data_IF_011459316630
#
_entry.id   IF_011459316630
#
_cell.length_a   1.000
_cell.length_b   1.000
_cell.length_c   1.000
_cell.angle_alpha   90.00
_cell.angle_beta   90.00
_cell.angle_gamma   90.00
#
_symmetry.space_group_name_H-M   'P 1'
#
loop_
_entity.id
_entity.type
_entity.pdbx_description
1 polymer ?
#
# COMPACT_ATOMS: atom_id res chain seq x y z
N UNK A 1 1.66 6.34 16.64
CA UNK A 1 0.38 6.10 17.11
C UNK A 1 1.05 4.71 17.91
N UNK A 2 0.78 4.49 19.95
CA UNK A 2 1.21 3.52 19.78
C UNK A 2 -0.06 2.37 19.94
N UNK A 3 0.35 1.06 19.51
CA UNK A 3 -0.40 0.08 20.12
C UNK A 3 -1.36 -0.20 21.28
N UNK A 4 -2.58 -0.40 20.52
CA UNK A 4 -4.07 -0.67 21.92
C UNK A 4 -3.61 -2.00 22.26
N UNK A 5 -3.38 -2.02 23.64
CA UNK A 5 -3.35 -3.22 24.53
C UNK A 5 -4.75 -3.68 24.99
N UNK A 6 -4.81 -5.20 25.59
CA UNK A 6 -5.83 -5.04 26.32
C UNK A 6 -6.19 -4.12 27.53
N UNK A 7 -5.38 -3.47 28.25
CA UNK A 7 -5.39 -3.13 29.34
C UNK A 7 -5.77 -1.48 29.24
N UNK A 8 -6.02 -1.32 28.00
CA UNK A 8 -6.52 0.09 27.61
C UNK A 8 -8.15 0.77 27.34
N UNK A 9 -8.49 -0.70 27.02
CA UNK A 9 -9.99 -1.02 27.22
C UNK A 9 -10.67 -1.02 28.71
N UNK A 10 -11.53 0.13 29.04
CA UNK A 10 -11.84 0.08 30.49
C UNK A 10 -13.74 0.06 30.47
N UNK A 11 -13.98 -1.19 30.28
CA UNK A 11 -15.42 -1.61 30.50
C UNK A 11 -15.48 -2.61 30.58
N UNK A 12 -16.77 -3.56 30.69
CA UNK A 12 -17.54 -4.68 31.12
C UNK A 12 -18.24 -5.04 29.88
N UNK A 13 -18.58 -3.92 29.35
CA UNK A 13 -20.11 -4.26 28.20
C UNK A 13 -19.81 -5.76 27.40
N UNK A 14 -20.68 -6.31 26.86
CA UNK A 14 -20.06 -7.63 25.96
C UNK A 14 -18.87 -6.91 24.92
N UNK A 15 -19.16 -6.37 24.64
CA UNK A 15 -18.52 -5.63 23.61
C UNK A 15 -16.59 -5.41 23.82
N UNK A 16 -16.41 -4.90 25.25
CA UNK A 16 -15.41 -4.73 26.05
C UNK A 16 -14.70 -5.78 25.96
N UNK A 17 -15.33 -6.90 26.75
CA UNK A 17 -15.24 -8.37 27.03
C UNK A 17 -14.73 -8.98 25.60
N UNK A 18 -15.14 -8.84 24.59
CA UNK A 18 -14.61 -9.43 23.16
C UNK A 18 -13.56 -8.93 22.71
N UNK A 19 -13.75 -7.31 22.39
CA UNK A 19 -12.80 -6.55 22.19
C UNK A 19 -11.52 -6.64 22.74
N UNK A 20 -11.44 -7.45 24.41
CA UNK A 20 -10.52 -7.22 24.77
C UNK A 20 -9.67 -8.73 24.52
N UNK A 21 -10.52 -9.59 24.57
CA UNK A 21 -10.44 -11.38 24.16
C UNK A 21 -9.77 -11.21 23.05
N UNK A 22 -10.33 -10.76 21.76
CA UNK A 22 -9.99 -10.26 20.57
C UNK A 22 -8.19 -9.68 20.34
N UNK A 23 -8.10 -8.40 21.37
CA UNK A 23 -6.60 -8.04 21.61
C UNK A 23 -5.59 -9.48 22.17
N UNK A 24 -6.19 -9.74 23.06
CA UNK A 24 -5.38 -10.84 23.55
C UNK A 24 -4.89 -11.93 22.90
N UNK A 25 -5.82 -12.07 21.75
CA UNK A 25 -5.76 -13.62 21.45
C UNK A 25 -6.63 -14.76 21.54
N UNK A 26 -7.36 -14.47 22.58
CA UNK A 26 -7.73 -15.12 23.39
C UNK A 26 -9.81 -15.57 23.13
N UNK A 27 -9.84 -15.75 22.08
CA UNK A 27 -11.48 -15.56 21.68
C UNK A 27 -11.72 -16.84 21.91
N UNK A 28 -11.08 -17.94 21.69
CA UNK A 28 -11.67 -19.47 22.39
C UNK A 28 -11.77 -19.09 24.27
N UNK A 29 -11.45 -18.34 25.14
CA UNK A 29 -11.72 -18.38 26.25
C UNK A 29 -12.86 -17.54 26.80
N UNK A 30 -13.48 -17.01 25.98
CA UNK A 30 -14.92 -15.92 26.06
C UNK A 30 -16.25 -17.13 26.86
N UNK A 31 -16.69 -16.45 27.45
CA UNK A 31 -18.01 -17.21 27.84
C UNK A 31 -18.85 -17.65 26.23
N UNK A 32 -19.37 -18.94 26.54
CA UNK A 32 -20.53 -19.35 25.60
C UNK A 32 -21.46 -18.23 24.88
N UNK A 33 -22.16 -17.28 25.67
CA UNK A 33 -22.66 -15.98 25.61
C UNK A 33 -21.77 -15.39 24.53
N UNK A 34 -20.44 -14.64 25.09
CA UNK A 34 -19.97 -13.68 24.33
C UNK A 34 -19.57 -14.12 23.10
N UNK A 35 -19.19 -15.60 22.55
CA UNK A 35 -18.78 -16.19 21.64
C UNK A 35 -19.90 -16.42 20.54
N UNK A 36 -21.31 -16.75 20.69
CA UNK A 36 -22.29 -16.29 19.68
C UNK A 36 -22.41 -15.10 19.91
N UNK A 37 -22.30 -14.20 20.24
CA UNK A 37 -22.30 -12.86 20.06
C UNK A 37 -21.63 -12.36 19.00
N UNK A 38 -20.74 -13.09 19.38
CA UNK A 38 -19.14 -12.85 18.69
C UNK A 38 -19.34 -13.07 17.01
N UNK A 39 -19.31 -14.43 17.34
CA UNK A 39 -19.48 -15.42 15.68
C UNK A 39 -20.93 -14.38 14.76
N UNK A 40 -21.79 -13.98 15.29
CA UNK A 40 -23.20 -13.12 14.72
C UNK A 40 -22.72 -11.82 14.21
N UNK A 41 -22.23 -11.10 14.92
CA UNK A 41 -21.17 -9.52 14.21
C UNK A 41 -20.33 -9.94 13.38
N UNK A 42 -19.13 -11.22 13.23
CA UNK A 42 -18.38 -11.53 12.65
C UNK A 42 -19.15 -12.11 11.46
N UNK A 43 -20.04 -13.02 11.60
CA UNK A 43 -21.25 -13.06 10.04
C UNK A 43 -21.69 -12.08 9.16
N UNK A 44 -22.37 -11.11 10.36
CA UNK A 44 -22.98 -9.84 9.72
C UNK A 44 -21.76 -9.11 9.19
N UNK A 45 -20.97 -9.17 9.51
CA UNK A 45 -19.58 -7.92 8.83
C UNK A 45 -19.29 -8.96 7.66
N UNK A 46 -19.26 -10.23 7.66
CA UNK A 46 -19.13 -10.98 6.50
C UNK A 46 -19.79 -10.81 5.06
N UNK A 47 -21.23 -10.71 5.82
CA UNK A 47 -22.15 -9.89 4.63
C UNK A 47 -22.27 -8.52 4.28
N UNK A 48 -22.10 -7.83 5.22
CA UNK A 48 -21.61 -6.46 4.54
C UNK A 48 -20.85 -6.19 3.90
N UNK A 49 -19.39 -7.17 3.73
CA UNK A 49 -18.26 -6.70 2.95
C UNK A 49 -18.81 -7.49 1.81
N UNK A 50 -19.44 -8.74 2.04
CA UNK A 50 -19.62 -9.86 0.22
C UNK A 50 -21.00 -9.09 -0.70
N UNK A 51 -22.04 -9.09 -0.08
CA UNK A 51 -22.91 -8.53 -0.38
C UNK A 51 -23.79 -9.97 -0.53
N UNK A 52 -24.67 -9.64 -1.36
CA UNK A 52 -25.81 -10.77 -2.09
C UNK A 52 -25.67 -10.72 -3.32
N UNK A 53 -25.69 -12.04 -4.26
CA UNK A 53 -25.63 -12.36 -5.28
C UNK A 53 -27.27 -11.77 -5.45
N UNK A 54 -27.77 -10.89 -6.14
CA UNK A 54 -28.91 -10.82 -7.07
C UNK A 54 -28.75 -11.21 -8.67
N UNK A 55 -29.67 -12.56 -8.90
CA UNK A 55 -30.07 -12.23 -9.96
C UNK A 55 -31.01 -11.66 -10.62
N UNK A 56 -30.87 -11.07 -11.90
CA UNK A 56 -31.45 -10.26 -12.41
C UNK A 56 -32.56 -11.05 -13.50
N UNK A 57 -33.69 -11.89 -13.32
CA UNK A 57 -34.06 -11.98 -14.49
C UNK A 57 -34.80 -11.16 -15.31
N UNK A 58 -34.94 -11.40 -16.62
CA UNK A 58 -35.79 -10.90 -17.70
C UNK A 58 -36.85 -11.77 -17.93
N UNK A 59 -38.59 -11.52 -18.36
CA UNK A 59 -39.10 -12.38 -19.17
C UNK A 59 -38.96 -12.61 -20.41
N UNK A 60 -38.72 -13.59 -20.94
CA UNK A 60 -38.72 -13.86 -22.34
C UNK A 60 -39.85 -13.98 -22.78
N UNK A 61 -40.96 -13.30 -23.40
CA UNK A 61 -42.15 -13.60 -24.07
C UNK A 61 -42.33 -14.77 -25.38
N UNK A 62 -40.99 -15.18 -25.62
CA UNK A 62 -41.25 -16.02 -26.49
C UNK A 62 -41.04 -17.68 -26.25
N UNK A 63 -40.11 -17.66 -24.76
CA UNK A 63 -40.23 -18.77 -24.35
C UNK A 63 -40.79 -19.38 -23.62
N UNK A 64 -41.85 -17.79 -22.86
CA UNK A 64 -42.58 -17.66 -21.62
C UNK A 64 -42.29 -17.84 -20.28
N UNK A 65 -40.78 -18.13 -19.88
CA UNK A 65 -40.19 -18.29 -19.03
C UNK A 65 -38.90 -17.05 -18.70
N UNK A 66 -38.89 -17.07 -17.19
CA UNK A 66 -37.67 -15.93 -16.60
C UNK A 66 -36.29 -16.20 -17.06
N UNK A 67 -35.77 -15.92 -18.27
CA UNK A 67 -33.87 -15.90 -18.23
C UNK A 67 -33.40 -14.98 -17.62
N UNK A 68 -32.72 -15.98 -16.67
CA UNK A 68 -31.38 -15.00 -15.96
C UNK A 68 -30.50 -14.32 -17.25
N UNK A 69 -30.41 -13.18 -16.58
CA UNK A 69 -29.12 -12.05 -17.83
C UNK A 69 -28.08 -11.84 -17.06
N UNK A 70 -28.23 -11.63 -15.78
CA UNK A 70 -27.05 -10.88 -15.01
C UNK A 70 -26.88 -11.16 -13.75
N UNK A 71 -25.52 -11.42 -13.29
CA UNK A 71 -25.44 -11.44 -11.59
C UNK A 71 -24.90 -10.48 -11.43
N UNK A 72 -25.47 -9.87 -10.41
CA UNK A 72 -24.53 -8.58 -9.80
C UNK A 72 -24.63 -9.11 -8.36
N UNK A 73 -23.42 -8.68 -7.70
CA UNK A 73 -22.97 -8.58 -6.18
C UNK A 73 -23.29 -7.52 -5.88
N UNK A 74 -24.66 -6.91 -4.73
CA UNK A 74 -24.89 -6.08 -4.49
C UNK A 74 -24.88 -6.06 -2.60
N UNK A 75 -24.22 -4.84 -2.26
CA UNK A 75 -24.80 -4.73 -0.89
C UNK A 75 -25.75 -4.74 0.13
N UNK A 76 -25.86 -5.25 0.87
CA UNK A 76 -27.28 -5.62 1.73
C UNK A 76 -27.94 -3.86 2.50
N UNK A 77 -29.15 -3.75 2.11
CA UNK A 77 -29.73 -2.55 2.55
C UNK A 77 -29.76 -3.02 3.99
N UNK A 78 -29.66 -2.10 4.65
CA UNK A 78 -30.13 -2.13 6.76
C UNK A 78 -30.88 -3.14 7.07
N UNK A 79 -32.22 -2.73 6.30
CA UNK A 79 -33.43 -3.65 6.26
C UNK A 79 -33.02 -5.42 5.93
N UNK A 80 -33.04 -5.53 4.68
CA UNK A 80 -32.55 -6.51 3.98
C UNK A 80 -31.88 -7.53 4.59
N UNK A 81 -30.63 -7.10 5.38
CA UNK A 81 -29.55 -7.20 6.27
C UNK A 81 -30.43 -7.93 7.69
N UNK A 82 -31.10 -7.17 7.93
CA UNK A 82 -31.87 -7.07 9.54
C UNK A 82 -33.05 -8.44 9.33
N UNK A 83 -33.31 -8.30 8.72
CA UNK A 83 -33.89 -10.04 7.98
C UNK A 83 -33.62 -11.04 7.99
N UNK A 84 -32.49 -11.28 6.82
CA UNK A 84 -31.28 -12.21 6.57
C UNK A 84 -30.59 -12.36 8.49
N UNK A 85 -30.64 -11.06 9.16
CA UNK A 85 -29.76 -11.90 10.63
C UNK A 85 -30.93 -12.59 11.20
N UNK A 86 -32.22 -12.15 11.13
CA UNK A 86 -33.73 -12.60 12.10
C UNK A 86 -33.66 -14.02 11.54
N UNK A 87 -33.41 -14.19 10.31
CA UNK A 87 -34.08 -15.35 9.52
C UNK A 87 -32.58 -16.73 10.03
N UNK A 88 -31.85 -16.02 9.78
CA UNK A 88 -30.12 -16.66 10.51
C UNK A 88 -30.53 -16.90 11.64
N UNK A 89 -30.63 -16.80 12.35
CA UNK A 89 -30.20 -16.26 14.28
C UNK A 89 -31.11 -16.75 14.83
N UNK A 90 -32.54 -16.68 14.66
CA UNK A 90 -34.03 -16.65 15.40
C UNK A 90 -33.84 -15.05 16.12
N UNK A 91 -33.02 -13.65 16.38
CA UNK A 91 -33.16 -12.32 16.43
C UNK A 91 -34.43 -11.98 16.68
N UNK A 92 -34.63 -11.17 17.48
CA UNK A 92 -35.97 -9.94 17.22
C UNK A 92 -34.76 -9.11 16.20
N UNK A 93 -36.22 -8.08 15.59
CA UNK A 93 -35.56 -7.30 14.80
C UNK A 93 -34.89 -5.92 15.13
N UNK A 94 -35.29 -6.14 16.70
CA UNK A 94 -34.53 -4.71 17.53
C UNK A 94 -32.82 -5.11 17.57
N UNK A 95 -32.66 -6.59 18.12
CA UNK A 95 -31.47 -7.56 18.22
C UNK A 95 -30.46 -7.02 16.96
N UNK A 96 -31.54 -7.67 15.93
CA UNK A 96 -30.63 -7.76 14.94
C UNK A 96 -30.01 -6.37 14.25
N UNK A 97 -30.43 -5.08 14.43
CA UNK A 97 -30.46 -3.39 13.92
C UNK A 97 -28.76 -3.31 15.23
N UNK A 98 -29.12 -3.82 16.83
CA UNK A 98 -27.99 -3.70 17.44
C UNK A 98 -26.80 -4.48 17.01
N UNK A 99 -27.00 -5.85 16.40
CA UNK A 99 -25.89 -6.52 15.97
C UNK A 99 -25.01 -5.88 14.85
N UNK A 100 -25.61 -5.62 13.65
CA UNK A 100 -25.49 -4.76 12.98
C UNK A 100 -24.50 -3.80 13.55
N UNK A 101 -25.00 -2.80 14.23
CA UNK A 101 -23.97 -1.61 14.71
C UNK A 101 -23.38 -2.13 15.73
N UNK A 102 -22.85 -2.94 16.52
CA UNK A 102 -21.91 -4.04 17.23
C UNK A 102 -21.10 -4.71 15.62
N UNK A 103 -21.20 -5.03 15.04
CA UNK A 103 -20.47 -5.39 13.68
C UNK A 103 -19.36 -4.47 13.25
N UNK A 104 -20.24 -3.44 13.00
CA UNK A 104 -19.97 -2.17 12.24
C UNK A 104 -18.63 -1.16 13.45
N UNK A 105 -19.32 -1.15 14.56
CA UNK A 105 -18.39 -0.35 15.83
C UNK A 105 -17.14 -1.41 15.91
N UNK A 106 -17.36 -2.49 15.73
CA UNK A 106 -16.31 -3.61 16.46
C UNK A 106 -15.16 -3.68 15.18
N UNK A 107 -15.67 -4.07 13.83
CA UNK A 107 -14.52 -4.31 12.92
C UNK A 107 -14.42 -3.06 12.08
N UNK A 108 -14.99 -1.83 12.21
CA UNK A 108 -15.27 -0.86 11.78
C UNK A 108 -15.50 -0.78 10.21
N UNK A 109 -16.17 -1.68 10.05
CA UNK A 109 -16.99 -1.68 8.99
C UNK A 109 -17.62 -0.42 8.91
N UNK A 110 -17.15 0.93 8.21
CA UNK A 110 -17.87 2.09 8.42
C UNK A 110 -18.87 2.35 7.34
N UNK A 111 -20.38 1.40 8.03
CA UNK A 111 -21.48 1.82 7.05
C UNK A 111 -21.90 3.18 7.11
N UNK A 112 -21.14 4.18 7.37
CA UNK A 112 -21.38 5.15 7.36
C UNK A 112 -21.14 5.86 5.49
N UNK A 113 -22.56 5.91 5.05
CA UNK A 113 -22.73 6.74 3.41
C UNK A 113 -21.79 8.20 3.58
N UNK A 114 -21.27 8.29 4.95
CA UNK A 114 -21.25 9.89 4.92
C UNK A 114 -19.07 9.89 4.98
N UNK A 115 -18.90 8.21 5.47
CA UNK A 115 -17.47 8.30 5.68
C UNK A 115 -16.46 8.53 3.96
N UNK A 116 -16.68 9.37 3.46
CA UNK A 116 -16.04 9.70 2.05
C UNK A 116 -14.98 8.67 2.03
N UNK A 117 -13.91 8.25 2.44
CA UNK A 117 -12.46 7.67 2.56
C UNK A 117 -13.52 5.64 2.36
N UNK A 118 -14.25 5.98 3.29
CA UNK A 118 -14.52 4.48 3.45
C UNK A 118 -15.24 4.18 1.87
N UNK A 119 -16.15 4.76 1.33
CA UNK A 119 -16.71 4.97 0.14
C UNK A 119 -16.19 5.19 -1.36
N UNK A 120 -14.84 5.81 -1.13
CA UNK A 120 -13.78 5.97 -2.11
C UNK A 120 -12.68 4.45 -2.08
N UNK A 121 -12.76 4.17 -0.59
CA UNK A 121 -11.62 2.69 -0.66
C UNK A 121 -12.55 1.67 -1.34
N UNK A 122 -13.98 1.63 -0.52
CA UNK A 122 -15.03 0.18 -1.52
C UNK A 122 -15.09 0.86 -2.98
N UNK A 123 -15.05 1.78 -3.73
CA UNK A 123 -15.30 2.10 -4.97
C UNK A 123 -13.86 1.52 -5.81
N UNK A 124 -12.82 2.01 -5.14
CA UNK A 124 -11.24 1.26 -5.52
C UNK A 124 -11.50 -0.20 -5.83
N UNK A 125 -11.85 -0.56 -4.69
CA UNK A 125 -12.37 -2.20 -5.00
C UNK A 125 -12.91 -2.58 -5.11
N UNK A 126 -14.23 -2.35 -5.74
CA UNK A 126 -14.78 -3.01 -6.45
C UNK A 126 -14.20 -2.54 -8.16
N UNK A 127 -13.82 -1.18 -8.27
CA UNK A 127 -13.43 -0.82 -9.80
C UNK A 127 -12.40 -2.02 -10.06
N UNK A 128 -11.45 -2.24 -9.14
CA UNK A 128 -10.05 -3.05 -9.28
C UNK A 128 -10.70 -4.17 -9.86
N UNK A 129 -11.66 -4.95 -9.23
CA UNK A 129 -12.05 -6.11 -9.40
C UNK A 129 -12.88 -6.07 -10.35
N UNK A 130 -13.63 -4.88 -11.11
CA UNK A 130 -14.12 -5.35 -12.25
C UNK A 130 -13.57 -4.63 -13.62
N UNK A 131 -12.00 -4.18 -13.86
CA UNK A 131 -11.29 -4.00 -14.65
C UNK A 131 -10.47 -5.04 -14.17
N UNK A 132 -9.97 -5.98 -13.26
CA UNK A 132 -9.71 -7.18 -13.76
C UNK A 132 -10.17 -8.18 -14.02
N UNK A 133 -11.77 -8.40 -14.21
CA UNK A 133 -12.89 -9.29 -14.64
C UNK A 133 -12.86 -8.51 -16.29
N UNK A 134 -13.13 -7.94 -16.12
CA UNK A 134 -12.85 -6.81 -18.17
C UNK A 134 -11.66 -7.09 -18.61
N UNK A 135 -10.54 -7.04 -17.99
CA UNK A 135 -9.15 -7.70 -18.68
C UNK A 135 -9.19 -9.01 -18.76
N UNK A 136 -9.77 -10.07 -18.11
CA UNK A 136 -9.93 -11.34 -18.16
C UNK A 136 -10.63 -11.79 -19.05
N UNK A 137 -11.36 -11.12 -19.16
CA UNK A 137 -12.87 -11.30 -20.46
C UNK A 137 -12.46 -11.02 -22.02
N UNK A 138 -10.94 -10.06 -22.01
CA UNK A 138 -10.52 -9.54 -23.69
C UNK A 138 -11.25 -8.14 -23.40
N UNK A 139 -11.98 -7.63 -22.74
CA UNK A 139 -12.60 -6.23 -22.87
C UNK A 139 -11.51 -5.28 -22.39
N UNK A 140 -10.83 -4.89 -23.70
CA UNK A 140 -10.01 -4.02 -23.01
C UNK A 140 -10.37 -2.42 -22.97
N UNK A 141 -11.45 -2.80 -23.48
CA UNK A 141 -12.15 -1.05 -23.59
C UNK A 141 -12.90 -0.84 -22.07
N UNK A 142 -13.42 -1.81 -22.14
CA UNK A 142 -13.66 -1.68 -20.45
C UNK A 142 -13.06 -1.59 -19.45
N UNK A 143 -11.94 -2.23 -19.50
CA UNK A 143 -10.82 -2.43 -18.32
C UNK A 143 -10.17 -1.03 -18.54
N UNK A 144 -9.92 -0.23 -19.73
CA UNK A 144 -9.57 1.34 -19.84
C UNK A 144 -10.08 2.40 -19.07
N UNK A 145 -11.64 1.92 -19.29
CA UNK A 145 -12.68 2.62 -18.80
C UNK A 145 -12.74 3.36 -17.63
N UNK A 146 -12.53 1.50 -16.92
CA UNK A 146 -12.40 1.58 -14.94
C UNK A 146 -11.00 2.57 -14.42
N UNK A 147 -10.15 1.54 -15.40
CA UNK A 147 -8.39 2.26 -15.28
C UNK A 147 -8.84 3.95 -14.95
N UNK A 148 -9.51 4.60 -15.88
CA UNK A 148 -9.36 6.03 -16.15
C UNK A 148 -10.30 6.62 -14.73
N UNK A 149 -11.67 6.16 -14.33
CA UNK A 149 -12.38 6.61 -13.40
C UNK A 149 -11.58 5.80 -12.15
N UNK A 150 -11.10 4.61 -12.04
CA UNK A 150 -9.41 4.53 -10.67
C UNK A 150 -9.08 5.53 -10.48
N UNK A 151 -8.12 6.06 -12.04
CA UNK A 151 -7.39 7.14 -11.47
C UNK A 151 -7.55 8.50 -10.93
N UNK A 152 -8.78 9.08 -11.25
CA UNK A 152 -9.97 10.31 -10.73
C UNK A 152 -9.67 9.43 -9.39
N UNK A 153 -10.58 8.71 -8.97
CA UNK A 153 -11.15 8.00 -7.61
C UNK A 153 -9.57 8.24 -6.46
N UNK A 154 -8.13 7.69 -7.39
CA UNK A 154 -7.13 7.73 -6.28
C UNK A 154 -6.00 9.11 -6.42
N UNK A 155 -6.51 9.98 -7.02
CA UNK A 155 -6.15 11.23 -7.08
C UNK A 155 -4.82 11.03 -7.53
N UNK A 156 -4.75 10.08 -8.35
CA UNK A 156 -3.19 10.44 -9.43
C UNK A 156 -3.17 10.91 -10.71
N UNK A 157 -4.46 11.69 -11.20
CA UNK A 157 -4.48 12.63 -11.60
C UNK A 157 -3.76 14.19 -10.72
N UNK A 158 -3.86 14.24 -9.81
CA UNK A 158 -3.51 15.62 -9.15
C UNK A 158 -2.16 15.71 -9.27
N UNK A 159 -1.44 17.11 -9.43
CA UNK A 159 0.24 17.05 -9.76
C UNK A 159 0.64 16.82 -8.40
N UNK A 160 1.15 15.85 -8.07
CA UNK A 160 1.64 15.51 -6.75
C UNK A 160 2.99 16.79 -6.32
N UNK A 161 2.25 17.20 -5.11
CA UNK A 161 3.05 18.62 -4.56
C UNK A 161 4.98 18.47 -3.76
N UNK A 162 4.96 16.83 -3.66
CA UNK A 162 6.15 16.50 -2.74
C UNK A 162 7.06 16.47 -4.30
N UNK A 163 7.13 16.58 -5.86
CA UNK A 163 7.52 15.97 -6.60
C UNK A 163 8.25 17.33 -7.24
N UNK A 164 9.57 17.35 -6.78
CA UNK A 164 10.35 18.92 -6.96
C UNK A 164 10.08 19.20 -8.55
N UNK A 165 9.54 20.91 -8.84
CA UNK A 165 9.34 21.10 -10.61
C UNK A 165 10.59 21.08 -11.15
N UNK A 166 10.81 19.75 -12.08
CA UNK A 166 11.80 19.49 -12.47
C UNK A 166 12.62 20.79 -13.09
N UNK A 167 11.35 21.82 -13.73
CA UNK A 167 11.89 23.25 -14.39
C UNK A 167 12.41 24.07 -13.99
N UNK A 168 13.15 23.99 -12.52
CA UNK A 168 13.87 24.73 -11.86
C UNK A 168 14.57 24.08 -11.55
N UNK A 169 14.82 22.70 -11.84
CA UNK A 169 15.94 21.93 -11.85
C UNK A 169 17.17 22.52 -13.16
N UNK A 170 18.00 23.19 -11.67
CA UNK A 170 19.45 23.65 -12.90
C UNK A 170 20.69 22.35 -12.52
N UNK A 171 21.02 22.04 -13.78
CA UNK A 171 22.31 21.14 -12.98
C UNK A 171 23.52 21.34 -12.94
N UNK A 172 23.88 21.55 -11.10
CA UNK A 172 25.47 21.95 -10.90
C UNK A 172 26.57 21.62 -11.86
N UNK A 173 26.08 23.22 -12.75
CA UNK A 173 27.46 23.16 -14.00
C UNK A 173 28.99 23.42 -12.60
N UNK A 174 29.77 22.29 -12.59
CA UNK A 174 30.67 22.33 -11.61
C UNK A 174 31.53 23.61 -12.45
N UNK A 175 32.03 24.44 -12.21
CA UNK A 175 33.03 25.67 -12.95
C UNK A 175 34.64 25.27 -12.21
N UNK A 176 35.20 24.50 -13.33
CA UNK A 176 36.76 24.15 -12.67
C UNK A 176 37.63 25.58 -12.83
N UNK A 177 37.68 25.62 -11.38
CA UNK A 177 38.11 27.36 -11.71
C UNK A 177 39.73 26.77 -11.45
N UNK A 178 40.68 27.07 -11.96
CA UNK A 178 42.04 26.98 -11.92
C UNK A 178 43.15 27.63 -10.39
N UNK A 179 41.97 28.57 -10.07
CA UNK A 179 42.54 29.80 -8.83
C UNK A 179 41.92 29.21 -7.83
N UNK A 180 42.55 28.63 -6.44
CA UNK A 180 42.40 28.26 -5.62
C UNK A 180 41.90 29.64 -4.55
N UNK A 181 41.96 31.02 -4.81
CA UNK A 181 42.00 32.33 -4.24
C UNK A 181 40.31 32.42 -4.11
N UNK A 182 39.76 31.71 -5.18
CA UNK A 182 38.28 32.09 -5.95
C UNK A 182 37.20 30.93 -5.19
N UNK A 183 37.99 30.33 -4.56
CA UNK A 183 37.13 29.05 -3.89
C UNK A 183 37.86 29.51 -2.04
N UNK A 184 38.05 30.89 -1.56
CA UNK A 184 38.23 31.33 -0.78
C UNK A 184 39.57 30.81 0.14
N UNK A 185 40.42 30.23 -0.10
CA UNK A 185 41.53 29.67 0.24
C UNK A 185 42.80 31.17 0.40
N UNK A 186 43.73 31.12 0.74
CA UNK A 186 44.80 32.05 0.79
C UNK A 186 45.73 31.89 -0.08
N UNK A 187 45.84 32.86 -0.93
CA UNK A 187 46.85 32.82 -2.21
C UNK A 187 48.16 32.83 -1.47
N UNK A 188 49.00 31.76 -2.16
CA UNK A 188 50.33 31.70 -1.97
C UNK A 188 51.00 32.14 -2.92
N UNK A 189 51.58 33.77 -2.25
CA UNK A 189 52.16 34.70 -3.18
C UNK A 189 53.86 33.59 -4.03
N UNK A 190 54.05 32.71 -3.35
CA UNK A 190 55.57 32.18 -4.15
C UNK A 190 54.72 30.27 -4.48
N UNK A 191 53.97 30.55 -5.37
CA UNK A 191 53.28 29.03 -5.27
C UNK A 191 54.37 27.85 -6.10
N UNK A 192 55.65 28.35 -6.63
CA UNK A 192 56.55 27.83 -7.55
C UNK A 192 57.77 27.07 -6.54
N UNK A 193 57.78 28.24 -5.05
CA UNK A 193 58.77 28.10 -4.43
C UNK A 193 58.17 26.83 -2.98
N UNK A 194 56.91 26.95 -3.41
CA UNK A 194 56.34 25.58 -2.06
C UNK A 194 55.84 24.74 -2.69
N UNK A 195 55.66 24.57 -4.26
CA UNK A 195 55.37 23.45 -5.12
C UNK A 195 57.17 22.76 -4.69
N UNK A 196 58.23 23.27 -4.82
CA UNK A 196 59.31 22.53 -5.56
C UNK A 196 59.76 22.07 -3.87
N UNK A 197 59.72 22.62 -3.05
CA UNK A 197 59.72 22.32 -1.47
C UNK A 197 59.34 21.07 -1.16
N UNK A 198 57.96 21.07 -1.38
CA UNK A 198 56.86 20.19 -1.01
C UNK A 198 57.40 18.63 -2.06
N UNK A 199 57.86 19.31 -3.29
CA UNK A 199 58.49 17.87 -4.54
C UNK A 199 59.36 17.78 -3.64
N UNK A 200 60.42 18.29 -3.06
CA UNK A 200 61.98 17.54 -2.27
C UNK A 200 61.27 16.98 -0.98
N UNK A 201 60.51 17.50 -0.03
CA UNK A 201 59.73 16.56 0.56
C UNK A 201 59.31 15.46 0.38
N UNK A 202 58.53 15.21 -0.83
CA UNK A 202 57.67 13.97 -1.13
C UNK A 202 58.91 12.84 -1.90
N UNK A 203 59.87 13.84 -3.05
CA UNK A 203 61.00 12.86 -3.26
C UNK A 203 61.93 12.14 -1.71
N UNK A 204 61.88 13.03 -0.64
CA UNK A 204 62.75 12.43 0.26
C UNK A 204 61.94 11.07 0.88
N UNK A 205 60.22 10.86 0.94
CA UNK A 205 59.26 10.64 1.83
C UNK A 205 59.26 9.25 0.65
N UNK A 206 59.88 9.51 -0.65
CA UNK A 206 58.81 8.29 -1.65
C UNK A 206 59.32 6.90 -1.51
N UNK A 207 60.70 6.90 -1.29
CA UNK A 207 61.47 5.46 -0.78
C UNK A 207 60.33 4.77 -0.27
N UNK A 208 59.48 4.74 0.31
CA UNK A 208 58.33 3.95 0.70
C UNK A 208 57.22 3.49 -0.15
N UNK A 209 56.87 4.12 -0.91
CA UNK A 209 55.42 4.19 -2.03
C UNK A 209 56.37 3.65 -3.44
N UNK A 210 57.65 4.23 -3.98
CA UNK A 210 58.12 3.74 -4.68
C UNK A 210 58.19 2.43 -4.83
N UNK A 211 58.92 1.78 -3.40
CA UNK A 211 58.89 0.27 -3.13
C UNK A 211 57.63 -0.44 -3.37
N UNK A 212 56.80 0.38 -3.24
CA UNK A 212 55.08 -0.21 -3.00
C UNK A 212 54.76 -0.37 -4.74
N UNK A 213 55.66 0.70 -5.15
CA UNK A 213 54.65 0.61 -6.95
C UNK A 213 55.79 -0.29 -7.66
N UNK A 214 57.25 -0.79 -7.43
CA UNK A 214 57.50 -1.34 -8.22
C UNK A 214 57.39 -3.30 -8.06
N UNK A 215 56.92 -3.42 -6.13
CA UNK A 215 56.75 -4.45 -6.07
C UNK A 215 54.92 -5.03 -6.29
N UNK A 216 53.83 -4.25 -7.00
CA UNK A 216 52.75 -4.58 -7.63
C UNK A 216 53.09 -4.78 -8.89
N UNK A 217 54.32 -4.38 -9.64
CA UNK A 217 54.34 -4.10 -11.14
C UNK A 217 54.81 -5.43 -11.70
N UNK A 218 55.30 -6.43 -10.78
CA UNK A 218 55.79 -7.46 -11.57
C UNK A 218 55.05 -8.68 -11.86
N UNK A 219 54.02 -8.53 -12.16
CA UNK A 219 52.95 -10.16 -11.53
C UNK A 219 51.43 -9.80 -12.53
N UNK A 220 51.82 -8.97 -14.04
CA UNK A 220 50.91 -9.48 -15.02
C UNK A 220 51.75 -10.23 -16.74
N UNK A 221 51.99 -11.14 -15.92
CA UNK A 221 51.98 -11.85 -17.70
C UNK A 221 50.86 -12.41 -18.14
N UNK A 222 50.96 -11.25 -19.52
CA UNK A 222 49.77 -11.30 -20.45
C UNK A 222 49.91 -12.12 -21.84
N UNK A 223 50.36 -13.30 -21.33
CA UNK A 223 50.73 -14.52 -22.26
C UNK A 223 49.88 -15.66 -22.68
N UNK A 224 48.84 -15.56 -21.99
CA UNK A 224 47.66 -16.62 -22.11
C UNK A 224 46.47 -17.04 -22.48
N UNK A 225 46.23 -15.46 -23.33
CA UNK A 225 45.21 -15.60 -23.70
C UNK A 225 44.58 -14.87 -25.43
N UNK A 226 45.83 -15.99 -25.76
CA UNK A 226 45.35 -16.49 -27.13
C UNK A 226 45.80 -17.70 -27.55
N UNK A 227 44.62 -18.19 -27.76
CA UNK A 227 44.27 -19.98 -28.82
C UNK A 227 43.07 -20.58 -27.96
N UNK A 228 42.17 -20.62 -28.93
CA UNK A 228 41.12 -21.56 -29.01
C UNK A 228 39.69 -21.09 -28.52
N UNK A 229 39.13 -21.09 -29.70
CA UNK A 229 38.35 -22.14 -30.52
C UNK A 229 36.87 -22.48 -29.67
N UNK A 230 35.97 -21.65 -31.06
CA UNK A 230 34.28 -22.20 -31.05
C UNK A 230 33.81 -21.48 -29.58
#
# INVERSE_FOLDING_TARGET
>A
MGELRPKHIKGDTIMDRIFRAFLANKIDSLSETDQRVYERIREVDAQVRTGFVQKITKFDYELQLEVEIHRINRPYQKLELAHWIMARFGVSQAQAYIDIQMSQQFFKTFESKEDKDYARGMHIYWGERMMMEAHGAGDFRAASAFYKELSKVKGLHEKDHDIPDYKEFTPIKPVIETDASKLGFEKIENLEAVKADLLKELKGKSSSIDRMLEDEAEDVDYEDLADGQV
#
